data_IF_762608186605
#
_entry.id   IF_762608186605
#
_cell.length_a   1.000
_cell.length_b   1.000
_cell.length_c   1.000
_cell.angle_alpha   90.00
_cell.angle_beta   90.00
_cell.angle_gamma   90.00
#
_symmetry.space_group_name_H-M   'P 1'
#
loop_
_entity.id
_entity.type
_entity.pdbx_description
1 polymer ?
#
# COMPACT_ATOMS: atom_id res chain seq x y z
N UNK A 1 -9.21 -17.07 -30.46
CA UNK A 1 -8.74 -17.36 -28.94
C UNK A 1 -9.77 -17.24 -27.61
N UNK A 2 -10.45 -18.27 -27.12
CA UNK A 2 -11.40 -17.87 -26.22
C UNK A 2 -10.73 -16.91 -25.32
N UNK A 3 -11.29 -16.01 -24.07
CA UNK A 3 -10.83 -15.56 -23.51
C UNK A 3 -11.02 -16.83 -21.73
N UNK A 4 -9.73 -17.02 -21.46
CA UNK A 4 -9.76 -17.92 -20.21
C UNK A 4 -10.52 -17.36 -18.76
N UNK A 5 -10.87 -18.60 -18.60
CA UNK A 5 -12.04 -18.07 -17.66
C UNK A 5 -11.49 -17.58 -16.12
N UNK A 6 -12.17 -16.17 -16.04
CA UNK A 6 -11.68 -15.71 -14.70
C UNK A 6 -11.37 -16.05 -13.66
N UNK A 7 -11.91 -17.17 -12.99
CA UNK A 7 -11.43 -17.81 -11.56
C UNK A 7 -10.48 -18.22 -11.50
N UNK A 8 -9.44 -18.58 -12.24
CA UNK A 8 -8.88 -20.07 -12.18
C UNK A 8 -7.54 -18.59 -11.92
N UNK A 9 -6.54 -19.81 -11.16
CA UNK A 9 -5.17 -18.90 -10.90
C UNK A 9 -3.99 -19.38 -11.65
N UNK A 10 -3.59 -18.35 -12.78
CA UNK A 10 -2.67 -19.01 -13.87
C UNK A 10 -1.53 -19.57 -13.49
N UNK A 11 -0.90 -19.28 -12.39
CA UNK A 11 -0.13 -19.46 -11.60
C UNK A 11 0.35 -19.91 -10.13
N UNK A 12 0.61 -20.76 -9.42
CA UNK A 12 0.93 -21.07 -8.42
C UNK A 12 2.62 -21.46 -7.92
N UNK A 13 2.65 -20.96 -6.68
CA UNK A 13 4.09 -21.15 -6.15
C UNK A 13 4.12 -20.87 -4.40
N UNK A 14 2.62 -22.13 -4.00
CA UNK A 14 2.57 -22.34 -2.78
C UNK A 14 4.03 -23.55 -2.46
N UNK A 15 4.12 -24.37 -3.26
CA UNK A 15 5.24 -25.40 -3.24
C UNK A 15 7.04 -24.58 -3.27
N UNK A 16 6.67 -23.39 -3.51
CA UNK A 16 8.11 -22.68 -2.98
C UNK A 16 9.00 -22.59 -1.14
N UNK A 17 9.04 -23.34 -0.89
CA UNK A 17 8.93 -23.07 0.95
C UNK A 17 10.14 -22.08 0.95
N UNK A 18 10.74 -21.83 0.23
CA UNK A 18 11.91 -20.63 0.30
C UNK A 18 11.43 -18.87 0.05
N UNK A 19 10.20 -18.94 -0.45
CA UNK A 19 9.87 -18.09 -1.50
C UNK A 19 9.77 -16.89 -0.69
N UNK A 20 10.33 -15.91 -0.48
CA UNK A 20 9.84 -14.75 1.35
C UNK A 20 10.00 -13.09 0.11
N UNK A 21 10.22 -13.26 -0.61
CA UNK A 21 10.27 -11.99 -1.34
C UNK A 21 9.71 -11.90 -2.89
N UNK A 22 8.61 -11.01 -3.08
CA UNK A 22 8.12 -11.02 -4.23
C UNK A 22 7.87 -9.88 -4.85
N UNK A 23 8.08 -9.59 -6.23
CA UNK A 23 7.96 -8.41 -6.51
C UNK A 23 6.83 -8.93 -8.28
N UNK A 24 5.65 -8.73 -7.95
CA UNK A 24 4.41 -8.57 -9.40
C UNK A 24 4.72 -7.33 -9.75
N UNK A 25 4.31 -7.20 -11.24
CA UNK A 25 4.04 -6.48 -12.04
C UNK A 25 2.87 -6.41 -12.49
N UNK A 26 2.03 -5.23 -13.06
CA UNK A 26 0.06 -5.41 -13.49
C UNK A 26 -0.39 -6.60 -12.76
N UNK A 27 -1.80 -6.38 -13.36
CA UNK A 27 -2.77 -7.06 -12.99
C UNK A 27 -2.93 -8.38 -13.11
N UNK A 28 -2.54 -9.16 -12.66
CA UNK A 28 -1.87 -10.47 -12.46
C UNK A 28 -1.64 -10.95 -10.74
N UNK A 29 -1.41 -9.93 -9.84
CA UNK A 29 -1.32 -10.46 -8.85
C UNK A 29 -2.52 -10.88 -7.74
N UNK A 30 -3.71 -10.11 -8.28
CA UNK A 30 -4.70 -11.56 -7.90
C UNK A 30 -4.97 -12.68 -8.84
N UNK A 31 -4.21 -13.37 -9.50
CA UNK A 31 -4.21 -14.43 -10.29
C UNK A 31 -2.81 -15.35 -10.00
N UNK A 32 -2.13 -14.89 -9.13
CA UNK A 32 -1.11 -15.78 -8.78
C UNK A 32 -1.63 -16.32 -7.30
N UNK A 33 -1.28 -17.34 -6.71
CA UNK A 33 -1.39 -18.00 -5.70
C UNK A 33 0.04 -17.96 -4.93
N UNK A 34 0.21 -17.17 -4.01
CA UNK A 34 1.80 -16.92 -3.21
C UNK A 34 1.33 -17.87 -1.93
N UNK A 35 2.69 -18.08 -1.17
CA UNK A 35 2.75 -18.63 -0.24
C UNK A 35 2.69 -17.44 0.85
N UNK A 36 1.92 -16.53 1.27
CA UNK A 36 1.86 -15.25 1.62
C UNK A 36 2.00 -15.29 3.24
N UNK A 37 1.82 -16.18 3.91
CA UNK A 37 2.45 -16.79 5.56
C UNK A 37 3.83 -16.68 5.75
N UNK A 38 4.57 -16.80 4.37
CA UNK A 38 5.86 -16.71 4.79
C UNK A 38 6.42 -15.85 3.89
N UNK A 39 6.16 -14.98 3.52
CA UNK A 39 6.76 -13.52 2.33
C UNK A 39 6.94 -12.67 3.73
N UNK A 40 8.09 -12.11 3.36
CA UNK A 40 8.45 -11.26 4.16
C UNK A 40 8.68 -9.60 3.67
N UNK A 41 8.81 -9.66 1.97
CA UNK A 41 8.93 -8.77 1.24
C UNK A 41 7.85 -8.44 0.01
N UNK A 42 7.21 -7.87 0.23
CA UNK A 42 6.17 -7.64 -1.36
C UNK A 42 6.53 -6.18 -1.60
N UNK A 43 6.45 -6.35 -3.42
CA UNK A 43 6.81 -4.88 -3.95
C UNK A 43 5.99 -5.31 -4.84
N UNK A 44 4.71 -4.78 -4.72
CA UNK A 44 3.73 -4.69 -6.24
C UNK A 44 4.17 -3.73 -7.12
N UNK A 45 3.99 -3.86 -8.50
CA UNK A 45 4.00 -2.59 -9.19
C UNK A 45 2.65 -2.86 -10.43
N UNK A 46 1.91 -1.08 -9.90
CA UNK A 46 0.60 -1.11 -10.36
C UNK A 46 -0.16 -1.95 -10.37
N UNK A 47 -0.58 -2.05 -9.39
CA UNK A 47 -1.60 -2.87 -9.14
C UNK A 47 -3.00 -1.92 -8.25
N UNK A 48 -4.02 -2.16 -8.41
CA UNK A 48 -5.08 -1.24 -7.97
C UNK A 48 -5.15 -1.69 -6.15
N UNK A 49 -5.73 -0.30 -6.05
CA UNK A 49 -5.91 -0.57 -4.44
C UNK A 49 -6.59 -0.83 -3.58
N UNK A 50 -7.57 -2.06 -4.12
CA UNK A 50 -8.39 -2.98 -3.43
C UNK A 50 -7.49 -4.13 -3.67
N UNK A 51 -7.34 -4.58 -4.77
CA UNK A 51 -6.13 -5.43 -4.61
C UNK A 51 -5.28 -5.85 -3.70
N UNK A 52 -4.33 -4.69 -4.04
CA UNK A 52 -3.27 -4.74 -2.70
C UNK A 52 -3.79 -4.38 -1.18
N UNK A 53 -4.78 -4.16 -0.82
CA UNK A 53 -5.48 -4.28 0.39
C UNK A 53 -5.69 -5.84 0.46
N UNK A 54 -6.32 -6.45 -0.54
CA UNK A 54 -7.07 -7.83 -0.39
C UNK A 54 -6.06 -8.50 0.09
N UNK A 55 -4.47 -8.56 -0.75
CA UNK A 55 -3.38 -9.20 -0.75
C UNK A 55 -2.42 -9.13 0.65
N UNK A 56 -2.75 -8.16 1.70
CA UNK A 56 -2.16 -7.58 2.60
C UNK A 56 -2.96 -7.96 3.34
N UNK A 57 -4.14 -8.19 3.48
CA UNK A 57 -4.95 -9.29 4.72
C UNK A 57 -4.06 -10.99 4.83
N UNK A 58 -3.11 -11.23 3.74
CA UNK A 58 -2.87 -12.64 3.75
C UNK A 58 -1.26 -12.88 4.49
N UNK A 59 -1.06 -11.57 4.64
CA UNK A 59 0.54 -11.44 4.19
C UNK A 59 1.09 -10.77 5.59
N UNK A 60 0.81 -11.85 6.87
CA UNK A 60 0.96 -11.06 8.29
C UNK A 60 2.56 -10.98 8.33
N UNK A 61 3.53 -11.89 7.77
CA UNK A 61 4.66 -11.85 8.19
C UNK A 61 5.40 -11.15 7.61
N UNK A 62 5.12 -10.19 6.41
CA UNK A 62 6.09 -8.91 6.18
C UNK A 62 6.60 -8.28 7.16
N UNK A 63 7.89 -7.85 6.35
CA UNK A 63 8.86 -6.32 7.08
C UNK A 63 8.87 -5.76 6.07
N UNK A 64 9.08 -5.76 4.75
CA UNK A 64 8.64 -4.63 4.11
C UNK A 64 8.04 -4.36 2.34
N UNK A 65 7.74 -3.86 2.45
CA UNK A 65 6.87 -3.32 1.63
C UNK A 65 6.80 -2.19 0.63
N UNK A 66 6.80 -2.68 -0.45
CA UNK A 66 6.67 -1.44 -1.55
C UNK A 66 5.46 -1.65 -2.60
N UNK A 67 4.63 -0.42 -1.96
CA UNK A 67 3.50 -0.30 -2.72
C UNK A 67 3.26 0.88 -3.37
N UNK A 68 3.77 0.07 -5.10
CA UNK A 68 3.37 0.96 -6.19
C UNK A 68 2.25 0.92 -6.78
N UNK A 69 1.30 1.78 -6.35
CA UNK A 69 -0.44 1.77 -6.99
C UNK A 69 -0.43 1.75 -8.34
N UNK A 70 -1.98 1.71 -8.53
CA UNK A 70 -2.46 1.84 -9.68
C UNK A 70 -3.41 2.68 -9.34
N UNK A 71 -3.59 3.87 -10.26
CA UNK A 71 -4.31 5.16 -10.40
C UNK A 71 -6.08 5.29 -10.99
N UNK A 72 -6.25 4.51 -12.09
CA UNK A 72 -6.59 4.06 -12.72
C UNK A 72 -8.23 3.99 -12.50
N UNK A 73 -8.77 3.50 -11.76
CA UNK A 73 -10.12 2.84 -10.95
C UNK A 73 -10.65 3.18 -9.62
N UNK A 74 -9.40 4.33 -8.79
CA UNK A 74 -9.91 4.38 -7.22
C UNK A 74 -11.15 5.73 -7.46
N UNK A 75 -11.70 5.83 -8.97
CA UNK A 75 -12.83 6.51 -8.40
C UNK A 75 -13.94 6.38 -7.95
N UNK A 76 -14.18 5.07 -8.43
CA UNK A 76 -15.58 4.00 -7.97
C UNK A 76 -15.23 3.23 -6.63
N UNK A 77 -14.14 3.62 -6.08
CA UNK A 77 -14.03 3.15 -4.44
C UNK A 77 -15.18 3.73 -3.56
N UNK A 78 -16.15 2.56 -3.80
CA UNK A 78 -17.80 2.81 -2.71
C UNK A 78 -17.01 1.86 -1.61
N UNK A 79 -16.62 3.42 -0.37
CA UNK A 79 -15.66 2.68 0.84
C UNK A 79 -15.91 2.28 1.49
N UNK A 80 -17.64 1.60 0.85
CA UNK A 80 -19.03 0.87 1.58
C UNK A 80 -18.51 -0.80 2.60
N UNK A 81 -17.31 -1.26 1.75
CA UNK A 81 -17.41 -3.08 2.21
C UNK A 81 -16.37 -3.09 2.08
N UNK A 82 -15.55 -2.11 2.94
CA UNK A 82 -14.14 -2.88 3.33
C UNK A 82 -13.91 -2.54 4.91
N UNK A 83 -14.28 -3.74 5.83
CA UNK A 83 -14.60 -3.60 7.15
C UNK A 83 -13.28 -4.10 8.34
N UNK A 84 -12.25 -4.03 7.75
CA UNK A 84 -11.42 -4.42 8.59
C UNK A 84 -10.30 -3.59 8.29
N UNK A 85 -9.40 -3.12 9.18
CA UNK A 85 -8.46 -3.02 9.34
C UNK A 85 -7.44 -3.74 9.43
N UNK A 86 -6.22 -3.76 8.57
CA UNK A 86 -5.50 -5.12 8.04
C UNK A 86 -4.17 -4.61 9.61
N UNK A 87 -4.01 -5.60 9.89
CA UNK A 87 -2.72 -5.60 10.96
C UNK A 87 -1.54 -6.33 10.03
N UNK A 88 -0.41 -5.57 10.46
CA UNK A 88 0.77 -6.45 9.86
C UNK A 88 1.62 -6.04 10.83
N UNK A 89 1.93 -6.96 11.92
CA UNK A 89 1.96 -6.93 13.29
C UNK A 89 3.99 -6.91 12.94
N UNK A 90 4.67 -7.40 12.00
CA UNK A 90 5.97 -7.32 11.58
C UNK A 90 6.69 -6.27 10.88
N UNK A 91 5.76 -5.39 10.00
CA UNK A 91 6.32 -4.53 9.05
C UNK A 91 7.01 -3.16 9.84
N UNK A 92 7.87 -3.17 9.64
CA UNK A 92 9.28 -2.31 9.57
C UNK A 92 9.43 -1.44 8.38
N UNK A 93 9.22 -1.18 7.21
CA UNK A 93 9.70 -0.52 6.45
C UNK A 93 8.21 -0.62 5.15
N UNK A 94 7.58 0.86 4.88
CA UNK A 94 6.58 0.90 4.21
C UNK A 94 6.80 1.92 3.58
N UNK A 95 6.74 1.53 2.37
CA UNK A 95 7.60 2.87 0.88
C UNK A 95 5.67 2.65 -0.07
N UNK A 96 4.97 3.61 0.35
CA UNK A 96 4.77 4.32 -0.55
C UNK A 96 4.95 5.54 -1.44
N UNK A 97 6.44 5.52 -2.16
CA UNK A 97 6.52 6.39 -2.62
C UNK A 97 6.73 5.80 -4.29
N UNK A 98 6.42 6.37 -5.35
CA UNK A 98 6.48 5.86 -6.60
C UNK A 98 5.92 6.88 -7.95
N UNK A 99 6.10 6.16 -8.95
CA UNK A 99 6.07 6.97 -10.03
C UNK A 99 4.14 6.98 -10.48
N UNK A 100 3.47 7.65 -9.87
CA UNK A 100 1.72 8.07 -9.36
C UNK A 100 1.58 9.16 -11.04
N UNK A 101 0.96 8.18 -11.94
CA UNK A 101 0.82 8.59 -13.30
C UNK A 101 -0.67 9.50 -13.27
N UNK A 102 -1.60 9.21 -12.15
CA UNK A 102 -2.35 9.80 -12.33
C UNK A 102 -2.73 10.79 -11.20
N UNK A 103 -2.82 12.03 -10.80
CA UNK A 103 -3.03 13.17 -9.68
C UNK A 103 -3.46 12.69 -8.71
N UNK A 104 -4.82 12.01 -9.01
CA UNK A 104 -6.04 11.58 -8.28
C UNK A 104 -6.01 10.60 -7.42
N UNK A 105 -4.84 10.30 -6.83
CA UNK A 105 -4.63 8.69 -5.75
C UNK A 105 -3.85 9.56 -4.84
N UNK A 106 -4.46 9.28 -3.61
CA UNK A 106 -3.00 9.12 -2.42
C UNK A 106 -3.32 8.37 -2.06
N UNK A 107 -1.79 7.31 -2.11
CA UNK A 107 -1.45 6.31 -1.57
C UNK A 107 -1.49 6.27 0.03
N UNK A 108 -1.69 7.89 0.82
CA UNK A 108 -1.89 7.99 1.84
C UNK A 108 -3.07 7.64 2.31
N UNK A 109 -4.14 7.29 1.88
CA UNK A 109 -5.45 7.07 2.18
C UNK A 109 -5.18 5.54 2.80
N UNK A 110 -4.98 4.72 1.92
CA UNK A 110 -4.20 2.86 2.35
C UNK A 110 -4.02 3.54 3.76
N UNK A 111 -3.36 3.87 4.45
CA UNK A 111 -2.56 4.14 5.73
C UNK A 111 -4.19 4.18 7.33
N UNK A 112 -4.79 4.81 6.74
CA UNK A 112 -6.19 4.62 7.47
C UNK A 112 -6.95 3.11 7.68
N UNK A 113 -6.44 2.00 6.58
CA UNK A 113 -6.48 0.62 6.75
C UNK A 113 -5.52 -0.13 7.68
N UNK A 114 -4.23 0.14 7.39
CA UNK A 114 -3.04 -0.45 7.92
C UNK A 114 -2.75 0.02 9.35
N UNK A 115 -2.76 -1.61 10.69
CA UNK A 115 -2.14 -1.27 12.02
C UNK A 115 -0.63 -1.88 11.90
N UNK A 116 -0.13 -1.11 12.09
CA UNK A 116 1.51 -1.31 12.27
C UNK A 116 2.39 -1.09 13.02
N UNK A 117 2.46 -1.69 14.63
CA UNK A 117 2.53 -1.39 15.79
C UNK A 117 4.39 -1.52 15.72
N UNK A 118 5.13 -1.57 14.89
CA UNK A 118 6.65 -2.06 14.50
C UNK A 118 6.96 -1.04 13.66
N UNK A 119 6.50 -0.35 12.92
CA UNK A 119 6.77 0.24 12.34
C UNK A 119 7.88 1.37 12.24
N UNK A 120 8.47 1.65 11.42
CA UNK A 120 10.70 2.49 11.97
C UNK A 120 10.32 3.26 10.79
N UNK A 121 10.21 2.86 9.45
CA UNK A 121 10.55 3.05 8.32
C UNK A 121 9.07 3.34 7.55
N UNK A 122 8.84 5.09 6.85
CA UNK A 122 7.75 5.62 6.37
C UNK A 122 8.29 5.91 4.56
N UNK A 123 8.31 5.85 3.64
CA UNK A 123 8.55 6.68 2.83
C UNK A 123 7.10 6.82 1.79
N UNK A 124 6.49 8.42 1.91
CA UNK A 124 5.67 9.05 0.99
C UNK A 124 6.19 10.01 -0.34
N UNK A 125 5.51 10.00 -0.93
CA UNK A 125 5.06 10.85 -1.78
C UNK A 125 4.43 11.42 -2.05
N UNK A 126 4.51 12.70 -2.18
CA UNK A 126 3.04 13.63 -2.07
C UNK A 126 2.82 14.38 -3.39
N UNK A 127 1.77 13.88 -4.38
CA UNK A 127 2.06 14.30 -5.91
C UNK A 127 1.09 15.72 -5.99
N UNK A 128 1.61 17.16 -6.64
CA UNK A 128 0.99 17.80 -6.65
C UNK A 128 -0.07 18.08 -7.16
N UNK A 129 -1.07 18.08 -6.87
CA UNK A 129 -2.51 18.39 -7.00
C UNK A 129 -3.12 19.46 -8.16
N UNK A 130 -2.77 19.25 -9.25
CA UNK A 130 -3.51 20.39 -10.48
C UNK A 130 -4.14 21.45 -9.62
N UNK A 131 -5.41 21.09 -8.40
CA UNK A 131 -6.44 21.66 -8.10
C UNK A 131 -6.21 22.64 -6.61
N UNK A 132 -4.87 22.30 -5.76
CA UNK A 132 -4.80 22.47 -4.47
C UNK A 132 -5.59 21.75 -3.07
N UNK A 133 -5.07 21.34 -2.24
CA UNK A 133 -5.38 20.74 -0.53
C UNK A 133 -5.30 19.47 -0.94
N UNK A 134 -4.12 18.70 -0.17
CA UNK A 134 -4.31 17.56 -0.04
C UNK A 134 -5.33 17.22 1.26
N UNK A 135 -6.10 15.99 1.61
CA UNK A 135 -6.50 15.63 2.72
C UNK A 135 -4.86 15.14 3.13
N UNK A 136 -4.55 15.49 4.62
CA UNK A 136 -3.04 15.03 5.25
C UNK A 136 -3.78 14.02 6.31
N UNK A 137 -5.24 14.17 6.34
CA UNK A 137 -5.59 13.41 7.88
C UNK A 137 -5.42 12.28 7.84
N UNK A 138 -5.84 11.29 6.64
CA UNK A 138 -4.77 9.96 6.90
C UNK A 138 -3.39 9.73 7.46
N UNK A 139 -2.60 10.62 7.07
CA UNK A 139 -1.57 10.42 7.63
C UNK A 139 -1.21 10.82 9.07
N UNK A 140 -2.37 12.14 9.37
CA UNK A 140 -2.27 12.71 10.40
C UNK A 140 -2.43 11.91 11.73
N UNK A 141 -3.97 11.05 11.62
CA UNK A 141 -4.40 9.78 12.04
C UNK A 141 -3.54 8.63 12.04
N UNK A 142 -2.34 8.42 11.24
CA UNK A 142 -1.33 7.25 11.41
C UNK A 142 -0.27 7.49 12.75
N UNK A 143 0.25 8.92 11.86
CA UNK A 143 1.42 9.42 13.15
C UNK A 143 1.06 9.85 14.71
N UNK A 144 -0.33 9.76 14.65
CA UNK A 144 -1.08 10.54 16.14
C UNK A 144 -0.64 9.12 16.93
N UNK A 145 -1.00 8.50 16.50
CA UNK A 145 -0.81 6.81 17.22
C UNK A 145 -0.30 6.66 18.47
N UNK A 146 -0.28 6.48 19.68
CA UNK A 146 0.67 6.34 20.66
C UNK A 146 1.40 5.29 20.87
N UNK A 147 1.64 4.65 19.70
CA UNK A 147 2.46 3.04 20.08
C UNK A 147 3.67 3.40 18.30
N UNK A 148 3.43 4.73 17.88
CA UNK A 148 4.11 5.42 16.50
C UNK A 148 5.55 4.92 17.10
N UNK A 149 6.75 4.29 16.89
CA UNK A 149 7.75 4.03 16.82
C UNK A 149 8.79 4.71 15.60
N UNK A 150 8.12 5.68 14.88
CA UNK A 150 8.75 5.74 13.30
C UNK A 150 10.51 6.30 13.85
N UNK A 151 11.23 6.09 12.87
CA UNK A 151 12.44 6.17 13.14
C UNK A 151 13.06 6.86 11.97
N UNK A 152 12.13 6.67 10.80
CA UNK A 152 12.77 7.48 9.28
C UNK A 152 11.46 7.86 8.62
N UNK A 153 10.97 9.01 8.79
CA UNK A 153 10.55 9.49 7.47
C UNK A 153 10.93 10.27 6.45
N UNK A 154 10.29 10.13 5.06
CA UNK A 154 11.09 10.30 3.89
C UNK A 154 9.79 11.24 3.43
N UNK A 155 9.53 11.94 2.63
CA UNK A 155 8.74 12.29 2.55
C UNK A 155 9.82 13.18 1.03
N UNK A 156 8.71 12.58 -0.04
CA UNK A 156 9.15 13.52 -1.47
C UNK A 156 7.98 14.23 -2.06
N UNK A 157 8.32 15.42 -2.55
CA UNK A 157 7.78 16.33 -2.87
C UNK A 157 6.62 16.81 -2.19
N UNK A 158 7.02 18.13 -1.18
CA UNK A 158 5.70 18.48 -0.11
C UNK A 158 5.24 19.46 -1.15
N UNK A 159 4.00 19.41 -0.71
CA UNK A 159 3.03 20.75 -1.04
C UNK A 159 4.04 21.97 -0.94
N UNK A 160 3.82 22.83 -1.59
CA UNK A 160 4.26 24.14 -2.18
C UNK A 160 3.89 25.30 -0.94
N UNK A 161 2.29 24.82 -0.63
CA UNK A 161 1.56 25.51 0.54
C UNK A 161 1.95 25.42 2.10
N UNK A 162 2.78 26.06 2.85
CA UNK A 162 3.81 25.53 3.92
C UNK A 162 3.10 25.75 5.00
N UNK A 163 1.57 26.35 5.82
CA UNK A 163 1.09 26.97 6.72
C UNK A 163 0.70 25.93 7.85
N UNK A 164 0.10 25.05 7.09
CA UNK A 164 -0.55 23.68 8.35
C UNK A 164 0.54 22.84 9.27
N UNK A 165 1.77 22.75 8.82
CA UNK A 165 2.92 21.80 9.50
C UNK A 165 3.08 22.52 10.99
N UNK A 166 2.71 24.05 11.10
CA UNK A 166 3.05 24.37 12.49
C UNK A 166 2.40 24.16 13.75
N UNK A 167 1.52 23.26 13.92
CA UNK A 167 1.42 22.83 14.91
C UNK A 167 1.21 21.30 15.26
N UNK A 168 1.99 20.75 15.43
CA UNK A 168 1.78 19.23 16.12
C UNK A 168 3.42 19.10 17.59
#
# INVERSE_FOLDING_TARGET
MDPLPPDKPILSFCDAPKLRDVHIARRYATRIQLPWHQLTKFRPMWIDVEDCLELLRHASNLVDAQLRLNSTYCYYFDYVALPNTILLPQLQSLDLSGPWRDEEVLPIALLQYLETPVLKSLTLCFMEERNGVYDISPFLSFVSQPLFQLQTLTLSSLPTTVDDLSTA
#
